data_IF_345809835291
#
_entry.id   IF_345809835291
#
_cell.length_a   1.000
_cell.length_b   1.000
_cell.length_c   1.000
_cell.angle_alpha   90.00
_cell.angle_beta   90.00
_cell.angle_gamma   90.00
#
_symmetry.space_group_name_H-M   'P 1'
#
loop_
_entity.id
_entity.type
_entity.pdbx_description
1 polymer ?
#
# COMPACT_ATOMS: atom_id res chain seq x y z
N UNK A 1 5.36 23.72 -3.88
CA UNK A 1 5.08 22.28 -2.64
C UNK A 1 4.48 21.31 -3.74
N UNK A 2 5.33 20.77 -4.42
CA UNK A 2 5.06 19.53 -5.33
C UNK A 2 4.84 18.16 -3.90
N UNK A 3 3.39 18.53 -3.93
CA UNK A 3 2.55 16.80 -2.56
C UNK A 3 3.48 15.89 -3.37
N UNK A 4 4.46 14.97 -2.18
CA UNK A 4 4.97 13.91 -2.03
C UNK A 4 4.38 12.94 -3.13
N UNK A 5 5.10 12.39 -4.59
CA UNK A 5 3.71 11.39 -4.87
C UNK A 5 4.02 10.14 -4.42
N UNK A 6 2.68 9.77 -4.15
CA UNK A 6 2.30 8.41 -2.98
C UNK A 6 2.56 7.49 -4.30
N UNK A 7 3.18 6.46 -3.43
CA UNK A 7 2.93 5.33 -4.42
C UNK A 7 2.09 4.08 -3.76
N UNK A 8 0.51 4.11 -5.12
CA UNK A 8 -0.08 3.03 -4.76
C UNK A 8 0.44 2.02 -4.90
N UNK A 9 0.58 0.86 -3.74
CA UNK A 9 1.12 -0.70 -4.20
C UNK A 9 -0.05 -1.82 -4.02
N UNK A 10 -0.80 -2.31 -5.13
CA UNK A 10 -1.87 -3.15 -4.47
C UNK A 10 -0.93 -4.40 -4.82
N UNK A 11 -1.92 -5.64 -3.71
CA UNK A 11 -1.70 -7.22 -3.72
C UNK A 11 -0.35 -7.35 -2.81
N UNK A 12 0.19 -6.00 -1.81
CA UNK A 12 0.87 -6.36 -0.83
C UNK A 12 1.24 -7.39 0.31
N UNK A 13 -0.09 -8.08 0.45
CA UNK A 13 -0.09 -9.43 1.00
C UNK A 13 0.13 -11.10 0.18
N UNK A 14 0.67 -10.36 -1.05
CA UNK A 14 0.50 -12.06 -1.86
C UNK A 14 2.08 -11.67 -2.23
N UNK A 15 2.61 -12.62 -2.57
CA UNK A 15 4.32 -12.87 -2.74
C UNK A 15 5.14 -12.31 -2.84
N UNK A 16 4.62 -11.41 -4.69
CA UNK A 16 5.10 -10.11 -5.44
C UNK A 16 5.25 -9.40 -4.61
N UNK A 17 4.34 -8.90 -4.29
CA UNK A 17 3.64 -7.65 -3.22
C UNK A 17 4.16 -7.21 -2.79
N UNK A 18 4.65 -8.39 -1.41
CA UNK A 18 5.13 -8.34 0.09
C UNK A 18 6.72 -8.08 -0.85
N UNK A 19 6.99 -8.50 -1.32
CA UNK A 19 8.51 -8.41 -1.97
C UNK A 19 8.55 -7.34 -2.70
N UNK A 20 7.89 -6.51 -3.18
CA UNK A 20 8.58 -5.35 -3.61
C UNK A 20 8.24 -4.41 -2.21
N UNK A 21 7.08 -4.44 -1.40
CA UNK A 21 7.14 -3.24 -0.44
C UNK A 21 8.42 -3.58 0.57
N UNK A 22 8.92 -4.64 0.77
CA UNK A 22 9.81 -5.40 1.54
C UNK A 22 11.32 -4.41 0.52
N UNK A 23 11.48 -4.01 -0.50
CA UNK A 23 12.41 -4.02 -1.61
C UNK A 23 12.10 -2.42 -1.39
N UNK A 24 11.08 -1.82 -1.42
CA UNK A 24 10.80 -0.44 -1.21
C UNK A 24 11.70 0.10 0.23
N UNK A 25 11.14 -0.46 0.93
CA UNK A 25 11.26 -0.45 2.80
C UNK A 25 12.45 -0.39 2.97
N UNK A 26 13.13 -1.51 2.61
CA UNK A 26 14.31 -2.12 3.14
C UNK A 26 15.46 -2.03 2.38
N UNK A 27 15.24 -1.80 0.81
CA UNK A 27 16.49 -1.73 0.15
C UNK A 27 16.76 -0.23 -0.60
N UNK A 28 15.47 0.33 -0.78
CA UNK A 28 15.33 1.75 -1.72
C UNK A 28 15.07 2.35 -0.42
N UNK A 29 14.87 2.40 1.20
CA UNK A 29 14.38 3.28 1.89
C UNK A 29 13.39 4.65 1.82
N UNK A 30 12.71 3.95 0.80
CA UNK A 30 11.08 5.11 0.60
C UNK A 30 11.00 5.23 1.88
N UNK A 31 10.22 6.29 2.35
CA UNK A 31 9.64 6.60 3.70
C UNK A 31 8.51 5.36 3.49
N UNK A 32 7.93 4.91 4.55
CA UNK A 32 6.61 4.40 4.69
C UNK A 32 5.49 5.12 4.35
N UNK A 33 5.75 6.67 4.67
CA UNK A 33 4.42 7.64 4.16
C UNK A 33 4.52 8.52 2.86
N UNK A 34 5.46 7.67 2.18
CA UNK A 34 5.13 7.79 0.80
C UNK A 34 4.30 6.72 0.02
N UNK A 35 3.64 5.48 0.71
CA UNK A 35 3.14 4.24 0.05
C UNK A 35 2.16 4.03 1.06
N UNK A 36 1.10 4.17 -0.08
CA UNK A 36 -0.04 3.32 0.13
C UNK A 36 -0.28 1.99 -0.48
N UNK A 37 -0.28 1.16 0.94
CA UNK A 37 -0.34 -0.73 0.68
C UNK A 37 -1.95 -0.74 0.17
N UNK A 38 -2.41 -1.36 -0.06
CA UNK A 38 -4.14 -1.76 -0.55
C UNK A 38 -3.92 -3.83 -0.45
N UNK A 39 -4.64 -3.65 -0.07
CA UNK A 39 -5.38 -5.19 0.34
C UNK A 39 -7.07 -5.48 -0.12
N UNK A 40 -7.40 -6.81 -0.18
CA UNK A 40 -9.18 -6.81 -0.10
C UNK A 40 -9.80 -7.32 1.38
N UNK A 41 -8.50 -7.37 2.53
CA UNK A 41 -8.87 -7.77 3.66
C UNK A 41 -8.67 -6.22 4.70
N UNK A 42 -9.70 -5.93 5.52
CA UNK A 42 -9.68 -5.03 6.08
C UNK A 42 -9.25 -5.21 7.34
N UNK A 43 -9.18 -6.76 7.64
CA UNK A 43 -8.08 -7.09 8.53
C UNK A 43 -6.69 -6.92 9.03
N UNK A 44 -6.26 -6.45 7.77
CA UNK A 44 -4.81 -6.08 7.36
C UNK A 44 -4.05 -4.86 7.77
N UNK A 45 -5.80 -4.12 8.07
CA UNK A 45 -5.11 -2.41 8.31
C UNK A 45 -4.06 -2.81 9.18
N UNK A 46 -4.25 -2.83 10.27
CA UNK A 46 -3.05 -2.38 11.42
C UNK A 46 -2.06 -2.92 11.64
N UNK A 47 -1.59 -3.82 10.91
CA UNK A 47 -0.65 -4.95 10.62
C UNK A 47 0.52 -2.94 9.56
N UNK A 48 -0.07 -2.95 8.78
CA UNK A 48 0.23 -2.35 7.73
C UNK A 48 0.43 -0.72 8.77
N UNK A 49 -0.31 -0.57 9.05
CA UNK A 49 -0.72 0.54 9.90
C UNK A 49 0.33 1.22 10.64
N UNK A 50 1.02 -0.24 11.86
CA UNK A 50 1.96 -0.17 12.55
C UNK A 50 3.25 -0.38 12.50
N UNK A 51 3.68 -0.10 10.60
CA UNK A 51 4.79 0.18 9.61
C UNK A 51 5.00 1.51 9.39
N UNK A 52 4.05 2.17 9.60
CA UNK A 52 3.74 3.58 9.84
C UNK A 52 3.51 3.85 8.21
N UNK A 53 2.62 2.82 7.31
CA UNK A 53 2.12 2.70 5.94
C UNK A 53 1.03 3.44 5.76
N UNK A 54 0.41 3.90 4.99
CA UNK A 54 -1.24 4.22 4.72
C UNK A 54 -1.84 3.18 3.89
N UNK A 55 -2.70 2.93 4.78
CA UNK A 55 -3.64 1.66 4.14
C UNK A 55 -4.77 2.15 3.53
N UNK A 56 -5.38 1.33 2.34
CA UNK A 56 -6.98 1.26 1.97
C UNK A 56 -7.04 0.04 1.39
N UNK A 57 -8.38 -0.40 1.27
CA UNK A 57 -9.22 -1.32 0.68
C UNK A 57 -9.17 -0.84 -0.29
N UNK A 58 -8.78 -2.16 -1.33
CA UNK A 58 -8.85 -2.71 -2.29
C UNK A 58 -9.84 -3.72 -3.18
N UNK A 59 -10.83 -3.27 -3.57
CA UNK A 59 -11.93 -4.68 -3.90
C UNK A 59 -11.49 -4.76 -5.22
N UNK A 60 -11.29 -6.07 -5.50
CA UNK A 60 -10.37 -6.13 -7.65
C UNK A 60 -11.97 -6.20 -8.05
N UNK A 61 -12.98 -6.38 -7.60
CA UNK A 61 -14.38 -7.18 -8.44
C UNK A 61 -14.90 -5.57 -8.39
N UNK A 62 -15.09 -4.43 -7.41
CA UNK A 62 -15.46 -3.37 -7.63
C UNK A 62 -14.73 -1.79 -7.61
N UNK A 63 -14.57 -1.77 -9.06
CA UNK A 63 -13.68 -0.74 -10.02
C UNK A 63 -13.33 0.35 -9.06
N UNK A 64 -14.94 1.04 -8.30
CA UNK A 64 -14.83 2.47 -7.74
C UNK A 64 -14.46 1.93 -6.43
N UNK A 65 -13.47 0.97 -5.98
CA UNK A 65 -12.53 1.25 -4.78
C UNK A 65 -11.18 1.27 -5.70
N UNK A 66 -10.75 1.02 -6.70
CA UNK A 66 -9.53 1.40 -7.30
C UNK A 66 -9.70 3.19 -7.13
N UNK A 67 -11.01 3.86 -7.61
CA UNK A 67 -10.84 5.34 -7.62
C UNK A 67 -10.75 6.06 -6.08
N UNK A 68 -11.05 5.03 -5.43
CA UNK A 68 -10.79 5.35 -3.60
C UNK A 68 -10.07 5.18 -3.34
N UNK A 69 -8.73 4.51 -4.13
CA UNK A 69 -7.70 4.30 -3.28
C UNK A 69 -6.62 4.65 -4.31
N UNK A 70 -6.54 5.12 -5.11
CA UNK A 70 -5.82 6.45 -5.73
C UNK A 70 -5.61 8.00 -4.87
#
# INVERSE_FOLDING_TARGET
MSCPSSWLLSGVTGGLGAKILHDMLAVHQFPPSSIVATACKESKRLYFEYQGLEFRVLDYDDPKTLHSAL
#
